data_IF_856434396862
#
_entry.id   IF_856434396862
#
_cell.length_a   1.000
_cell.length_b   1.000
_cell.length_c   1.000
_cell.angle_alpha   90.00
_cell.angle_beta   90.00
_cell.angle_gamma   90.00
#
_symmetry.space_group_name_H-M   'P 1'
#
loop_
_entity.id
_entity.type
_entity.pdbx_description
1 polymer ?
#
# COMPACT_ATOMS: atom_id res chain seq x y z
N UNK A 1 -25.66 -26.45 -10.38
CA UNK A 1 -25.77 -24.96 -11.90
C UNK A 1 -25.82 -23.94 -10.27
N UNK A 2 -24.51 -23.09 -10.15
CA UNK A 2 -24.84 -22.64 -8.98
C UNK A 2 -26.00 -21.16 -8.52
N UNK A 3 -26.26 -21.78 -6.87
CA UNK A 3 -27.24 -20.85 -6.31
C UNK A 3 -26.15 -19.87 -5.63
N UNK A 4 -25.93 -18.83 -6.58
CA UNK A 4 -25.75 -17.71 -6.05
C UNK A 4 -25.88 -16.90 -5.00
N UNK A 5 -25.52 -17.00 -3.90
CA UNK A 5 -25.76 -16.18 -2.87
C UNK A 5 -25.65 -14.82 -3.00
N UNK A 6 -25.89 -13.92 -2.24
CA UNK A 6 -25.25 -12.57 -2.34
C UNK A 6 -24.36 -12.11 -2.51
N UNK A 7 -23.15 -12.43 -1.80
CA UNK A 7 -21.88 -12.19 -1.47
C UNK A 7 -21.21 -12.02 -2.21
N UNK A 8 -21.00 -13.25 -3.66
CA UNK A 8 -20.14 -13.05 -4.72
C UNK A 8 -19.54 -12.25 -5.50
N UNK A 9 -20.16 -10.99 -5.46
CA UNK A 9 -19.78 -10.02 -5.89
C UNK A 9 -19.91 -8.14 -5.34
N UNK A 10 -19.36 -8.68 -3.86
CA UNK A 10 -19.39 -7.42 -3.18
C UNK A 10 -17.72 -6.99 -2.80
N UNK A 11 -17.35 -5.83 -3.70
CA UNK A 11 -16.42 -5.33 -3.53
C UNK A 11 -16.17 -4.80 -2.03
N UNK A 12 -15.11 -5.57 -1.55
CA UNK A 12 -14.36 -4.60 0.05
C UNK A 12 -13.63 -3.72 -0.10
N UNK A 13 -13.46 -3.01 0.95
CA UNK A 13 -12.42 -1.71 0.35
C UNK A 13 -11.90 -1.37 1.82
N UNK A 14 -10.65 -1.18 1.27
CA UNK A 14 -9.69 -1.07 3.44
C UNK A 14 -8.85 0.06 2.85
N UNK A 15 -8.82 0.65 3.95
CA UNK A 15 -8.07 2.13 3.56
C UNK A 15 -7.51 2.00 4.65
N UNK A 16 -5.72 2.74 4.65
CA UNK A 16 -4.59 2.58 5.35
C UNK A 16 -4.00 4.09 5.11
N UNK A 17 -3.90 4.47 6.38
CA UNK A 17 -2.55 5.71 6.39
C UNK A 17 -1.90 5.80 6.83
N UNK A 18 -0.49 5.72 6.07
CA UNK A 18 0.73 6.16 6.86
C UNK A 18 0.34 7.03 8.00
N UNK A 19 1.49 6.78 8.99
CA UNK A 19 1.44 7.61 10.03
C UNK A 19 2.00 8.51 9.68
N UNK A 20 2.43 9.85 10.38
CA UNK A 20 3.12 11.26 9.94
C UNK A 20 4.76 10.36 9.59
N UNK A 21 5.32 10.88 8.69
CA UNK A 21 6.27 10.31 7.91
C UNK A 21 7.80 11.42 8.37
N UNK A 22 7.95 11.11 9.41
CA UNK A 22 9.02 12.27 10.11
C UNK A 22 10.58 11.47 9.97
N UNK A 23 11.48 12.01 9.05
CA UNK A 23 12.89 11.71 8.37
C UNK A 23 13.25 10.87 7.91
N UNK A 24 13.90 10.95 6.99
CA UNK A 24 14.76 9.17 6.19
C UNK A 24 15.12 8.44 7.29
N UNK A 25 14.46 7.02 7.13
CA UNK A 25 14.93 5.72 7.46
C UNK A 25 14.21 4.87 8.75
N UNK A 26 12.88 5.49 8.66
CA UNK A 26 12.06 4.22 9.71
C UNK A 26 11.06 3.88 8.33
N UNK A 27 10.89 2.81 8.17
CA UNK A 27 9.78 2.00 7.53
C UNK A 27 8.49 2.28 8.43
N UNK A 28 7.24 2.57 8.06
CA UNK A 28 6.20 2.83 8.65
C UNK A 28 5.79 1.51 8.00
N UNK A 29 4.81 0.74 9.00
CA UNK A 29 4.42 -0.66 8.52
C UNK A 29 2.96 -0.47 9.15
N UNK A 30 1.94 -0.82 8.49
CA UNK A 30 0.25 -0.79 8.84
C UNK A 30 -0.13 -2.22 8.50
N UNK A 31 -0.59 -3.32 9.32
CA UNK A 31 -0.92 -4.33 9.12
C UNK A 31 -2.39 -3.97 8.62
N UNK A 32 -2.95 -4.46 7.75
CA UNK A 32 -4.42 -4.22 7.59
C UNK A 32 -5.08 -5.68 7.28
N UNK A 33 -6.33 -5.70 8.59
CA UNK A 33 -6.61 -6.83 8.84
C UNK A 33 -8.44 -6.80 7.67
N UNK A 34 -8.34 -7.91 6.92
CA UNK A 34 -9.55 -7.73 6.03
C UNK A 34 -10.81 -8.42 6.50
N UNK A 35 -10.92 -8.69 7.26
CA UNK A 35 -11.97 -9.28 8.25
C UNK A 35 -12.55 -10.19 7.27
N UNK A 36 -12.40 -10.72 6.73
CA UNK A 36 -12.87 -12.13 5.88
C UNK A 36 -12.79 -13.41 7.15
N UNK A 37 -13.78 -13.74 7.27
CA UNK A 37 -14.30 -15.19 7.38
C UNK A 37 -13.41 -16.48 7.58
N UNK A 38 -13.13 -17.08 8.54
CA UNK A 38 -12.39 -18.53 8.26
C UNK A 38 -13.13 -19.07 6.57
N UNK A 39 -12.11 -19.78 6.56
CA UNK A 39 -12.35 -20.92 4.80
C UNK A 39 -12.38 -20.33 3.93
N UNK A 40 -12.14 -18.79 3.93
CA UNK A 40 -12.32 -17.73 2.69
C UNK A 40 -10.76 -16.88 2.41
N UNK A 41 -10.86 -16.55 0.89
CA UNK A 41 -9.81 -16.22 0.81
C UNK A 41 -10.08 -14.80 -0.28
N UNK A 42 -9.35 -13.83 0.04
CA UNK A 42 -9.67 -12.64 -0.48
C UNK A 42 -8.68 -12.31 -1.74
N UNK A 43 -9.64 -11.82 -2.93
CA UNK A 43 -8.81 -11.77 -3.90
C UNK A 43 -8.52 -10.28 -4.19
N UNK A 44 -6.95 -9.93 -4.54
CA UNK A 44 -7.07 -8.51 -4.25
C UNK A 44 -6.84 -7.83 -6.20
N UNK A 45 -8.38 -6.92 -6.33
CA UNK A 45 -8.82 -6.60 -7.51
C UNK A 45 -8.04 -5.20 -8.29
N UNK A 46 -7.82 -3.99 -7.04
CA UNK A 46 -7.37 -3.21 -7.45
C UNK A 46 -6.49 -2.11 -6.10
N UNK A 47 -5.25 -1.88 -6.22
CA UNK A 47 -4.54 -1.02 -5.38
C UNK A 47 -4.01 0.08 -5.82
N UNK A 48 -4.54 1.28 -4.81
CA UNK A 48 -4.13 2.73 -5.09
C UNK A 48 -3.15 2.73 -3.80
N UNK A 49 -2.11 4.02 -4.51
CA UNK A 49 -1.27 4.55 -3.51
C UNK A 49 -1.52 6.04 -3.90
N UNK A 50 -1.37 6.89 -2.53
CA UNK A 50 -1.79 8.07 -2.84
C UNK A 50 -0.98 9.00 -2.10
N UNK A 51 0.10 10.09 -1.98
CA UNK A 51 0.79 10.83 -0.79
C UNK A 51 -0.49 11.76 -0.49
N UNK A 52 -0.61 12.15 0.70
CA UNK A 52 -1.56 13.14 1.16
C UNK A 52 -0.77 14.35 2.07
N UNK A 53 -1.27 15.39 2.13
CA UNK A 53 -0.57 16.06 3.23
C UNK A 53 0.73 16.62 3.11
N UNK A 54 0.69 17.19 1.85
CA UNK A 54 2.50 17.53 1.18
C UNK A 54 3.16 19.06 1.58
N UNK A 55 1.99 19.54 2.64
CA UNK A 55 1.76 21.24 2.94
C UNK A 55 3.11 21.62 3.62
N UNK A 56 4.10 20.89 4.14
CA UNK A 56 5.64 21.04 5.06
C UNK A 56 6.67 20.62 3.90
N UNK A 57 6.18 20.03 2.76
CA UNK A 57 7.43 19.88 1.43
C UNK A 57 7.47 20.73 0.35
N UNK A 58 6.19 21.83 0.41
CA UNK A 58 6.39 22.85 -0.48
C UNK A 58 7.83 23.41 -1.21
N UNK A 59 8.47 23.45 0.34
CA UNK A 59 9.71 24.40 -0.35
C UNK A 59 11.02 23.13 -0.60
N UNK A 60 10.88 22.19 -0.33
CA UNK A 60 12.03 20.99 -0.48
C UNK A 60 12.38 21.26 -1.92
N UNK A 61 13.75 20.66 -2.61
CA UNK A 61 14.23 21.06 -3.82
C UNK A 61 13.66 19.55 -4.35
N UNK A 62 14.03 18.40 -3.43
CA UNK A 62 13.77 17.17 -3.87
C UNK A 62 13.26 16.02 -2.55
N UNK A 63 12.19 15.11 -2.91
CA UNK A 63 11.78 14.45 -2.15
C UNK A 63 11.20 13.02 -2.45
N UNK A 64 11.67 11.95 -1.91
CA UNK A 64 10.97 10.34 -2.37
C UNK A 64 9.94 9.74 -1.38
N UNK A 65 9.05 9.22 -2.43
CA UNK A 65 8.16 8.29 -1.05
C UNK A 65 8.10 6.64 -1.61
N UNK A 66 8.83 5.93 -1.03
CA UNK A 66 8.14 4.32 -1.60
C UNK A 66 7.15 3.52 -0.46
N UNK A 67 6.44 2.51 -1.29
CA UNK A 67 5.41 2.17 -0.60
C UNK A 67 5.25 0.93 -1.47
N UNK A 68 4.89 -0.25 -0.79
CA UNK A 68 4.67 -1.52 -0.68
C UNK A 68 3.62 -2.02 -0.22
N UNK A 69 2.61 -3.13 -1.17
CA UNK A 69 1.53 -3.57 -0.51
C UNK A 69 2.30 -5.28 -0.49
N UNK A 70 2.41 -6.17 0.45
CA UNK A 70 2.72 -7.39 0.82
C UNK A 70 1.82 -8.42 1.65
N UNK A 71 1.45 -9.27 0.81
CA UNK A 71 0.51 -10.62 0.82
C UNK A 71 1.50 -11.57 2.04
N UNK A 72 1.13 -10.48 3.48
CA UNK A 72 1.98 -11.80 4.31
C UNK A 72 0.58 -11.94 5.00
N UNK A 73 0.08 -13.56 5.19
CA UNK A 73 -1.08 -13.95 6.33
C UNK A 73 -0.27 -13.94 7.70
N UNK A 74 0.69 -14.27 8.03
CA UNK A 74 1.14 -14.71 8.77
C UNK A 74 2.23 -14.19 9.74
N UNK A 75 2.48 -13.24 8.95
CA UNK A 75 4.04 -12.01 9.72
C UNK A 75 3.18 -10.69 10.17
N UNK A 76 3.43 -10.52 11.70
CA UNK A 76 2.43 -9.53 12.03
C UNK A 76 4.01 -8.31 13.06
N UNK A 77 4.61 -9.38 12.66
CA UNK A 77 6.24 -8.49 13.39
C UNK A 77 7.17 -7.62 12.54
N UNK A 78 7.64 -8.13 10.77
CA UNK A 78 8.47 -7.67 10.10
C UNK A 78 8.26 -6.57 9.70
N UNK A 79 8.97 -5.42 9.91
CA UNK A 79 8.68 -3.81 9.04
C UNK A 79 9.91 -3.41 8.72
N UNK A 80 10.49 -4.64 7.47
CA UNK A 80 11.26 -4.16 6.54
C UNK A 80 10.59 -3.82 5.07
N UNK A 81 10.79 -3.02 4.55
CA UNK A 81 10.29 -3.00 3.37
C UNK A 81 11.28 -4.20 2.72
N UNK A 82 10.77 -4.79 1.83
CA UNK A 82 11.67 -6.10 1.04
C UNK A 82 12.44 -4.55 -0.46
N UNK A 83 13.62 -5.05 -0.03
CA UNK A 83 14.68 -4.36 -0.74
C UNK A 83 14.87 -5.25 -2.02
N UNK A 84 15.79 -4.96 -2.72
CA UNK A 84 15.94 -5.88 -3.88
C UNK A 84 16.09 -6.88 -4.26
N UNK A 85 16.37 -7.91 -3.06
CA UNK A 85 15.58 -9.67 -3.30
C UNK A 85 14.25 -9.73 -3.26
N UNK A 86 13.89 -9.99 -4.39
CA UNK A 86 12.25 -10.39 -4.68
C UNK A 86 11.86 -11.45 -3.48
N UNK A 87 11.68 -10.55 -2.28
CA UNK A 87 9.92 -11.49 -1.41
C UNK A 87 9.10 -11.88 -2.15
N UNK A 88 8.53 -13.46 -2.09
CA UNK A 88 7.33 -13.71 -3.03
C UNK A 88 6.70 -13.48 -2.76
N UNK A 89 6.21 -12.70 -1.22
CA UNK A 89 4.80 -12.31 -1.33
C UNK A 89 4.38 -10.86 -1.43
N UNK A 90 5.13 -9.95 -1.69
CA UNK A 90 5.08 -8.87 -2.58
C UNK A 90 4.21 -8.64 -3.49
N UNK A 91 3.08 -7.85 -3.20
CA UNK A 91 2.39 -8.05 -4.65
C UNK A 91 2.27 -6.48 -5.78
N UNK A 92 2.83 -5.68 -5.07
CA UNK A 92 2.82 -4.27 -5.98
C UNK A 92 3.66 -3.22 -4.86
N UNK A 93 4.26 -2.33 -5.66
CA UNK A 93 5.22 -1.52 -5.17
C UNK A 93 4.87 0.15 -5.73
N UNK A 94 5.23 1.21 -5.21
CA UNK A 94 5.01 2.08 -6.26
C UNK A 94 6.25 3.42 -5.57
N UNK A 95 6.71 4.19 -6.77
CA UNK A 95 7.81 5.19 -6.15
C UNK A 95 7.12 6.61 -6.81
N UNK A 96 7.17 7.38 -5.58
CA UNK A 96 6.84 8.83 -6.26
C UNK A 96 7.64 9.74 -5.60
N UNK A 97 8.18 10.30 -6.77
CA UNK A 97 9.29 11.57 -6.69
C UNK A 97 8.82 12.63 -7.16
N UNK A 98 9.60 13.63 -6.27
CA UNK A 98 9.38 14.53 -6.50
C UNK A 98 10.57 15.89 -6.51
N UNK A 99 10.40 16.42 -7.31
CA UNK A 99 11.34 17.49 -7.75
C UNK A 99 10.79 18.92 -8.21
N UNK A 100 11.70 20.07 -7.18
CA UNK A 100 11.29 21.42 -7.64
C UNK A 100 12.33 21.94 -8.82
N UNK A 101 11.52 22.81 -9.94
CA UNK A 101 11.80 23.46 -10.86
C UNK A 101 12.07 24.57 -10.30
N UNK A 102 13.27 25.43 -10.18
CA UNK A 102 13.32 26.75 -9.82
C UNK A 102 13.83 27.52 -11.14
N UNK A 103 12.91 28.30 -11.14
CA UNK A 103 12.72 29.43 -12.23
C UNK A 103 14.20 30.53 -11.47
N UNK A 104 15.24 30.39 -11.91
CA UNK A 104 16.45 31.75 -11.74
C UNK A 104 15.82 32.99 -10.76
N UNK A 105 14.37 33.57 -11.41
CA UNK A 105 14.26 34.56 -10.74
C UNK A 105 13.31 35.34 -9.79
N UNK A 106 12.67 34.39 -9.10
CA UNK A 106 12.05 34.68 -8.18
C UNK A 106 11.88 33.94 -7.10
N UNK A 107 12.38 34.18 -5.77
CA UNK A 107 12.41 34.12 -4.98
C UNK A 107 10.91 33.35 -4.02
N UNK A 108 10.42 32.03 -3.98
CA UNK A 108 8.92 31.80 -3.90
C UNK A 108 8.06 31.72 -4.72
N UNK A 109 8.48 31.51 -6.18
CA UNK A 109 7.61 31.55 -7.38
C UNK A 109 6.73 29.65 -6.76
N UNK A 110 5.19 30.42 -6.97
CA UNK A 110 4.40 29.44 -6.56
C UNK A 110 4.26 28.20 -6.96
N UNK A 111 6.02 27.23 -5.71
CA UNK A 111 5.40 25.83 -5.59
C UNK A 111 4.10 25.27 -5.71
N UNK A 112 3.54 24.62 -6.24
CA UNK A 112 2.21 23.82 -6.37
C UNK A 112 2.62 22.21 -6.67
N UNK A 113 2.93 21.73 -5.53
CA UNK A 113 2.90 20.11 -5.23
C UNK A 113 1.80 19.47 -5.50
N UNK A 114 1.47 19.15 -6.82
CA UNK A 114 0.45 17.84 -6.69
C UNK A 114 1.04 16.49 -6.32
N UNK A 115 0.01 16.06 -5.37
CA UNK A 115 0.24 14.65 -4.65
C UNK A 115 -0.25 13.64 -6.01
N UNK A 116 0.62 12.74 -5.87
CA UNK A 116 1.11 11.86 -6.85
C UNK A 116 -0.02 10.26 -6.53
N UNK A 117 -0.45 9.58 -7.56
CA UNK A 117 -1.65 8.65 -7.17
C UNK A 117 -0.83 7.52 -7.94
N UNK A 118 -0.75 6.34 -7.87
CA UNK A 118 -0.12 5.20 -8.93
C UNK A 118 -1.49 4.00 -8.33
N UNK A 119 -1.39 3.51 -9.42
CA UNK A 119 -2.73 2.46 -9.55
C UNK A 119 -2.37 1.36 -10.03
N UNK A 120 -2.46 0.52 -9.02
CA UNK A 120 -2.73 -0.87 -10.12
C UNK A 120 -3.69 -1.80 -9.64
N UNK A 121 -4.37 -2.03 -11.10
CA UNK A 121 -5.44 -3.05 -11.49
C UNK A 121 -4.77 -4.54 -11.88
N UNK A 122 -5.40 -5.24 -10.86
CA UNK A 122 -4.91 -7.02 -11.40
C UNK A 122 -6.79 -7.51 -12.24
N UNK A 123 -5.88 -8.03 -12.99
CA UNK A 123 -7.13 -8.50 -13.87
C UNK A 123 -7.77 -9.79 -13.55
N UNK A 124 -9.03 -10.16 -13.28
CA UNK A 124 -9.54 -11.54 -13.19
C UNK A 124 -8.56 -12.56 -13.06
N UNK A 125 -7.86 -12.63 -14.19
CA UNK A 125 -7.12 -13.96 -14.89
C UNK A 125 -6.15 -14.12 -13.97
N UNK A 126 -5.34 -12.79 -13.30
CA UNK A 126 -4.25 -12.91 -11.92
C UNK A 126 -5.12 -13.42 -10.56
N UNK A 127 -3.96 -14.64 -9.69
CA UNK A 127 -3.98 -14.94 -8.69
C UNK A 127 -3.23 -13.90 -7.44
N UNK A 128 -4.33 -12.79 -7.31
CA UNK A 128 -3.64 -11.83 -6.58
C UNK A 128 -4.71 -12.30 -5.05
N UNK A 129 -3.78 -13.33 -4.26
CA UNK A 129 -4.71 -13.72 -3.18
C UNK A 129 -3.88 -13.70 -1.49
N UNK A 130 -4.67 -13.43 -0.64
CA UNK A 130 -4.54 -13.69 0.93
C UNK A 130 -5.70 -13.96 1.44
N UNK A 131 -5.56 -14.92 2.64
CA UNK A 131 -6.17 -15.15 3.81
C UNK A 131 -7.08 -14.48 5.11
N UNK A 132 -6.23 -13.42 5.39
CA UNK A 132 -6.11 -12.59 6.78
C UNK A 132 -6.13 -11.14 6.34
N UNK A 133 -4.53 -10.97 6.36
CA UNK A 133 -4.14 -9.48 6.33
C UNK A 133 -3.45 -9.02 5.43
N UNK A 134 -3.19 -7.95 4.57
CA UNK A 134 -2.60 -7.10 3.85
C UNK A 134 -1.32 -6.06 4.81
N UNK A 135 0.06 -6.14 4.21
CA UNK A 135 0.78 -5.28 4.79
C UNK A 135 0.90 -4.33 4.03
N UNK A 136 0.87 -3.07 4.41
CA UNK A 136 1.28 -1.93 3.88
C UNK A 136 1.84 -1.32 4.72
N UNK A 137 3.87 -1.33 3.29
CA UNK A 137 5.04 -0.24 4.09
C UNK A 137 4.90 1.10 3.31
N UNK A 138 5.68 1.88 3.98
CA UNK A 138 6.08 3.42 3.28
C UNK A 138 6.96 3.73 4.45
N UNK A 139 7.97 4.97 3.36
CA UNK A 139 9.49 5.19 3.65
C UNK A 139 9.75 6.39 2.92
N UNK A 140 9.57 7.52 3.69
CA UNK A 140 10.24 8.62 3.16
C UNK A 140 11.50 8.87 2.49
N UNK A 141 11.91 9.21 1.95
CA UNK A 141 13.96 9.77 1.44
C UNK A 141 13.53 11.64 1.29
N UNK A 142 14.91 11.93 1.94
CA UNK A 142 15.03 13.10 1.63
C UNK A 142 13.54 13.58 2.01
N UNK A 143 12.83 13.89 2.95
CA UNK A 143 12.32 14.62 3.55
C UNK A 143 13.09 15.99 4.72
N UNK A 144 11.92 16.95 4.66
CA UNK A 144 12.24 17.84 5.81
C UNK A 144 11.83 17.74 7.00
N UNK A 145 12.67 17.88 8.19
CA UNK A 145 12.70 17.51 8.99
C UNK A 145 11.92 19.27 9.90
N UNK A 146 10.54 18.94 9.83
CA UNK A 146 9.59 19.91 10.10
C UNK A 146 8.21 19.75 11.15
N UNK A 147 7.57 20.12 12.05
CA UNK A 147 6.80 19.69 12.83
C UNK A 147 5.80 18.69 11.94
N UNK A 148 5.86 17.45 10.66
CA UNK A 148 5.23 16.70 10.16
C UNK A 148 3.85 17.13 9.05
N UNK A 149 3.74 16.79 7.85
CA UNK A 149 2.75 16.65 7.09
C UNK A 149 2.74 15.92 6.23
N UNK A 150 3.72 15.12 5.77
CA UNK A 150 4.32 13.98 4.64
C UNK A 150 3.32 13.15 5.60
N UNK A 151 2.17 12.08 4.36
CA UNK A 151 1.39 11.39 4.99
C UNK A 151 1.24 10.37 3.75
N UNK A 152 1.00 9.05 3.35
CA UNK A 152 0.37 7.91 2.31
C UNK A 152 -0.82 6.92 2.12
N UNK A 153 -1.22 7.18 1.27
CA UNK A 153 -2.72 6.38 1.68
C UNK A 153 -2.66 5.34 0.75
N UNK A 154 -2.99 3.90 1.46
CA UNK A 154 -3.14 2.51 0.32
C UNK A 154 -4.84 2.38 0.77
N UNK A 155 -5.22 2.24 -0.77
CA UNK A 155 -6.50 1.87 -0.37
C UNK A 155 -6.54 0.38 -1.62
N UNK A 156 -7.23 -0.60 -0.32
CA UNK A 156 -7.03 -2.01 -1.37
C UNK A 156 -8.60 -2.51 -1.65
N UNK A 157 -8.94 -2.63 -2.96
CA UNK A 157 -10.14 -3.10 -3.34
C UNK A 157 -10.39 -4.87 -3.76
N UNK A 158 -10.85 -5.37 -2.63
CA UNK A 158 -10.80 -6.89 -2.94
C UNK A 158 -12.35 -7.55 -2.81
N UNK A 159 -12.26 -8.82 -3.61
CA UNK A 159 -13.59 -9.56 -3.41
C UNK A 159 -12.92 -10.89 -2.62
N UNK A 160 -14.23 -11.72 -2.20
CA UNK A 160 -13.66 -12.94 -1.08
C UNK A 160 -14.47 -13.83 -1.62
N UNK A 161 -13.79 -14.78 -1.70
CA UNK A 161 -14.48 -16.31 -2.16
C UNK A 161 -14.29 -17.58 -1.00
N UNK A 162 -15.21 -18.53 -1.04
CA UNK A 162 -14.71 -20.19 -0.09
C UNK A 162 -13.82 -20.30 -0.83
N UNK A 163 -13.00 -21.04 -0.11
CA UNK A 163 -11.85 -22.15 -0.79
C UNK A 163 -11.90 -23.27 0.16
N UNK A 164 -11.57 -24.30 -0.48
CA UNK A 164 -11.43 -25.50 0.35
C UNK A 164 -10.13 -25.50 1.33
N UNK A 165 -10.24 -26.32 2.83
CA UNK A 165 -9.33 -26.28 3.65
C UNK A 165 -7.93 -26.93 3.03
N UNK A 166 -8.01 -27.48 2.68
CA UNK A 166 -6.55 -27.62 1.94
C UNK A 166 -5.86 -26.65 1.26
N UNK A 167 -6.63 -26.00 0.64
CA UNK A 167 -5.78 -24.58 -0.12
C UNK A 167 -6.15 -23.82 1.50
N UNK A 168 -6.93 -23.36 2.04
CA UNK A 168 -7.00 -22.27 2.97
C UNK A 168 -5.56 -22.62 3.58
N UNK A 169 -5.31 -24.18 4.21
CA UNK A 169 -3.77 -24.78 5.36
C UNK A 169 -2.49 -24.17 4.51
N UNK A 170 -2.90 -24.17 3.25
CA UNK A 170 -1.50 -23.65 2.36
C UNK A 170 -1.24 -22.02 1.88
N UNK A 171 -2.58 -21.72 1.95
CA UNK A 171 -2.50 -20.21 2.15
C UNK A 171 -1.74 -19.51 3.38
N UNK A 172 -1.62 -20.10 4.05
CA UNK A 172 -1.56 -19.72 5.74
C UNK A 172 -0.17 -20.38 6.28
N UNK A 173 0.53 -21.06 4.86
CA UNK A 173 1.84 -21.82 5.54
C UNK A 173 1.89 -22.63 6.22
N UNK A 174 0.88 -22.94 6.48
CA UNK A 174 0.37 -24.16 8.05
C UNK A 174 0.64 -25.71 7.38
N UNK A 175 1.89 -26.45 6.50
CA UNK A 175 2.24 -27.45 6.21
C UNK A 175 1.74 -28.59 7.21
#
# INVERSE_FOLDING_TARGET
>A
MATKQLYDNLYKVIKANSGEILQNDNTLTEIMDLQIPRGWCARIRRVIFQDHSLTTQVGQARFKTHMALVLDPDDEESYHIPMFTVDHDVLCDAEHEYMRFELDATPNGISVIKAQKTIHDFPETLDAVTVRNVRFNTQGFDTLVTDSTLQTRCTVYFTYEKVSMDLYSKLLGIS
#
